data_IF_701862662301
#
_entry.id   IF_701862662301
#
_cell.length_a   1.000
_cell.length_b   1.000
_cell.length_c   1.000
_cell.angle_alpha   90.00
_cell.angle_beta   90.00
_cell.angle_gamma   90.00
#
_symmetry.space_group_name_H-M   'P 1'
#
loop_
_entity.id
_entity.type
_entity.pdbx_description
1 polymer ?
#
# COMPACT_ATOMS: atom_id res chain seq x y z
N UNK A 1 -29.09 -23.71 -32.43
CA UNK A 1 -27.80 -22.30 -32.04
C UNK A 1 -28.47 -20.80 -31.60
N UNK A 2 -28.30 -20.74 -29.77
CA UNK A 2 -28.54 -19.31 -29.73
C UNK A 2 -27.37 -18.80 -27.84
N UNK A 3 -26.23 -18.59 -28.69
CA UNK A 3 -25.07 -18.33 -27.46
C UNK A 3 -26.11 -16.83 -26.62
N UNK A 4 -26.50 -17.50 -25.66
CA UNK A 4 -26.56 -16.82 -24.76
C UNK A 4 -25.44 -15.58 -24.61
N UNK A 5 -25.14 -14.27 -24.80
CA UNK A 5 -24.05 -13.57 -24.57
C UNK A 5 -24.87 -12.73 -22.98
N UNK A 6 -23.85 -13.86 -22.04
CA UNK A 6 -23.89 -12.96 -20.75
C UNK A 6 -22.91 -11.69 -20.76
N UNK A 7 -23.39 -10.64 -20.60
CA UNK A 7 -23.05 -9.46 -20.36
C UNK A 7 -22.44 -9.66 -18.93
N UNK A 8 -21.11 -10.27 -18.64
CA UNK A 8 -20.73 -9.87 -17.56
C UNK A 8 -20.42 -7.90 -17.12
N UNK A 9 -21.18 -7.69 -17.15
CA UNK A 9 -21.08 -6.27 -16.37
C UNK A 9 -20.36 -6.02 -15.38
N UNK A 10 -19.15 -7.06 -14.84
CA UNK A 10 -18.23 -6.70 -13.45
C UNK A 10 -17.91 -5.16 -13.10
N UNK A 11 -18.91 -4.37 -13.00
CA UNK A 11 -17.85 -2.69 -12.92
C UNK A 11 -16.83 -2.80 -11.38
N UNK A 12 -15.93 -3.55 -11.89
CA UNK A 12 -14.52 -3.20 -10.88
C UNK A 12 -14.18 -1.86 -10.88
N UNK A 13 -14.43 -1.56 -9.30
CA UNK A 13 -14.12 -0.01 -9.00
C UNK A 13 -13.55 0.66 -9.37
N UNK A 14 -14.05 1.51 -10.43
CA UNK A 14 -13.02 2.77 -10.76
C UNK A 14 -12.54 3.16 -10.08
N UNK A 15 -11.04 3.56 -9.29
CA UNK A 15 -10.79 4.52 -8.94
C UNK A 15 -10.79 5.43 -9.49
N UNK A 16 -12.12 6.56 -9.59
CA UNK A 16 -11.93 7.26 -9.99
C UNK A 16 -10.84 8.06 -10.17
N UNK A 17 -10.14 8.69 -10.78
CA UNK A 17 -9.23 9.77 -11.06
C UNK A 17 -9.34 11.25 -10.15
N UNK A 18 -10.78 11.49 -10.01
CA UNK A 18 -11.63 12.55 -9.58
C UNK A 18 -11.10 12.13 -7.39
N UNK A 19 -11.05 10.93 -7.26
CA UNK A 19 -10.81 11.21 -5.87
C UNK A 19 -9.66 11.68 -5.08
N UNK A 20 -8.71 11.43 -6.50
CA UNK A 20 -7.67 11.82 -5.85
C UNK A 20 -7.37 13.81 -5.26
N UNK A 21 -8.28 14.38 -5.85
CA UNK A 21 -8.06 16.04 -5.91
C UNK A 21 -8.07 16.34 -4.20
N UNK A 22 -7.10 16.83 -3.59
CA UNK A 22 -7.09 16.88 -2.46
C UNK A 22 -5.87 15.93 -1.54
N UNK A 23 -5.68 14.74 -2.13
CA UNK A 23 -4.97 13.99 -1.80
C UNK A 23 -3.45 14.88 -1.68
N UNK A 24 -2.86 13.84 -0.61
CA UNK A 24 -1.45 13.79 -0.79
C UNK A 24 -0.62 13.30 -1.26
N UNK A 25 0.03 13.70 -2.41
CA UNK A 25 0.70 12.43 -3.13
C UNK A 25 2.55 12.86 -3.44
N UNK A 26 2.85 11.73 -4.21
CA UNK A 26 4.35 12.15 -4.49
C UNK A 26 4.91 12.05 -6.29
N UNK A 27 4.53 13.49 -6.70
CA UNK A 27 4.72 13.02 -8.35
C UNK A 27 6.32 12.99 -8.89
N UNK A 28 6.19 12.62 -9.89
CA UNK A 28 7.91 12.80 -10.85
C UNK A 28 7.27 13.76 -11.38
N UNK A 29 8.18 14.96 -11.45
CA UNK A 29 7.96 16.08 -13.06
C UNK A 29 8.86 15.59 -14.25
N UNK A 30 8.45 15.81 -14.77
CA UNK A 30 9.02 15.87 -16.18
C UNK A 30 10.96 15.90 -16.17
N UNK A 31 11.19 17.12 -15.70
CA UNK A 31 12.57 17.34 -14.91
C UNK A 31 13.32 16.48 -14.04
N UNK A 32 12.83 15.72 -13.52
CA UNK A 32 13.45 14.28 -12.62
C UNK A 32 12.91 13.09 -13.19
N UNK A 33 12.54 13.25 -14.59
CA UNK A 33 12.28 11.44 -14.62
C UNK A 33 13.41 10.97 -14.77
N UNK A 34 14.75 11.22 -15.41
CA UNK A 34 15.99 10.67 -15.26
C UNK A 34 16.63 10.28 -13.61
N UNK A 35 16.44 11.59 -13.13
CA UNK A 35 17.09 11.39 -11.82
C UNK A 35 15.86 10.51 -10.64
N UNK A 36 14.55 10.31 -11.06
CA UNK A 36 13.22 9.52 -10.04
C UNK A 36 12.77 10.61 -9.37
N UNK A 37 13.68 12.24 -8.82
CA UNK A 37 13.26 12.47 -8.03
C UNK A 37 12.07 12.88 -7.75
N UNK A 38 10.95 12.64 -6.30
CA UNK A 38 10.05 13.19 -5.98
C UNK A 38 9.53 13.99 -5.43
N UNK A 39 8.20 15.03 -5.95
CA UNK A 39 7.77 15.92 -5.59
C UNK A 39 6.37 15.99 -4.47
N UNK A 40 6.41 16.18 -3.37
CA UNK A 40 5.41 15.72 -2.38
C UNK A 40 4.47 17.29 -2.68
N UNK A 41 3.65 16.76 -2.45
CA UNK A 41 2.43 17.71 -2.01
C UNK A 41 0.76 17.43 -2.66
N UNK A 42 -0.11 18.21 -2.42
CA UNK A 42 -1.63 18.07 -2.76
C UNK A 42 -1.93 18.37 -4.20
N UNK A 43 -2.76 17.36 -4.85
CA UNK A 43 -3.59 17.65 -5.67
C UNK A 43 -4.39 18.56 -6.13
N UNK A 44 -4.21 19.37 -6.91
CA UNK A 44 -5.24 20.58 -7.19
C UNK A 44 -6.05 20.16 -8.61
N UNK A 45 -5.64 19.58 -9.38
CA UNK A 45 -6.27 19.22 -10.57
C UNK A 45 -5.85 17.67 -11.26
N UNK A 46 -7.04 17.15 -12.17
CA UNK A 46 -6.34 15.86 -12.73
C UNK A 46 -6.65 16.29 -13.99
N UNK A 47 -5.47 15.99 -14.81
CA UNK A 47 -4.87 16.25 -16.45
C UNK A 47 -5.37 15.13 -17.20
N UNK A 48 -6.07 14.32 -16.75
CA UNK A 48 -5.86 12.87 -17.56
C UNK A 48 -7.68 12.72 -17.49
N UNK A 49 -8.22 12.41 -18.86
CA UNK A 49 -9.71 11.75 -19.05
C UNK A 49 -10.03 10.74 -19.14
N UNK A 50 -8.68 10.09 -19.89
CA UNK A 50 -8.74 8.30 -19.84
C UNK A 50 -9.42 7.60 -18.89
N UNK A 51 -9.82 6.45 -18.72
CA UNK A 51 -9.93 5.51 -17.75
C UNK A 51 -8.85 4.67 -17.77
N UNK A 52 -7.87 4.37 -18.65
CA UNK A 52 -6.86 3.67 -19.04
C UNK A 52 -5.73 4.76 -19.09
N UNK A 53 -4.58 4.73 -18.17
CA UNK A 53 -3.55 5.43 -18.01
C UNK A 53 -2.31 4.45 -17.95
N UNK A 54 -1.84 4.22 -19.12
CA UNK A 54 -0.89 3.51 -19.28
C UNK A 54 0.60 3.93 -19.03
N UNK A 55 0.55 5.00 -18.57
CA UNK A 55 1.89 5.99 -18.39
C UNK A 55 2.14 6.68 -16.94
N UNK A 56 0.52 5.97 -16.28
CA UNK A 56 0.45 6.75 -14.93
C UNK A 56 -0.83 7.89 -15.08
N UNK A 57 -1.04 8.62 -13.98
CA UNK A 57 -2.09 9.74 -14.01
C UNK A 57 -1.61 11.06 -13.72
N UNK A 58 -2.19 11.77 -14.58
CA UNK A 58 -1.01 13.23 -14.49
C UNK A 58 -1.75 14.15 -13.93
N UNK A 59 -1.28 14.62 -13.17
CA UNK A 59 -2.17 15.26 -12.03
C UNK A 59 -1.22 16.79 -11.54
N UNK A 60 -1.91 18.29 -11.77
CA UNK A 60 -1.14 19.39 -11.19
C UNK A 60 -1.29 19.63 -9.52
N UNK A 61 0.01 19.69 -8.97
CA UNK A 61 -0.49 20.15 -7.91
C UNK A 61 -0.88 21.43 -7.50
N UNK A 62 -1.67 21.58 -5.88
CA UNK A 62 -1.29 23.68 -5.60
C UNK A 62 -0.36 23.97 -5.99
N UNK A 63 0.59 23.88 -5.53
CA UNK A 63 1.61 24.76 -5.99
C UNK A 63 1.99 24.46 -7.81
N UNK A 64 1.63 24.28 -8.33
CA UNK A 64 1.37 24.75 -10.20
C UNK A 64 2.29 23.27 -10.26
N UNK A 65 3.20 22.69 -10.09
CA UNK A 65 3.58 21.46 -10.49
C UNK A 65 3.29 20.40 -10.59
N UNK A 66 3.26 20.02 -12.38
CA UNK A 66 2.77 18.98 -12.86
C UNK A 66 3.64 18.01 -13.20
N UNK A 67 3.14 16.36 -13.17
CA UNK A 67 4.01 15.49 -13.07
C UNK A 67 2.78 13.53 -12.98
N UNK A 68 3.31 12.77 -13.35
CA UNK A 68 2.95 11.47 -12.76
C UNK A 68 3.01 11.11 -11.39
N UNK A 69 1.53 11.04 -10.89
CA UNK A 69 2.19 10.07 -9.05
C UNK A 69 2.64 8.85 -9.48
N UNK A 70 3.27 9.11 -8.39
CA UNK A 70 4.21 7.70 -8.41
C UNK A 70 4.16 6.87 -6.39
N UNK A 71 3.54 7.86 -5.81
CA UNK A 71 2.88 7.63 -4.27
C UNK A 71 2.01 8.28 -3.84
N UNK A 72 0.59 7.42 -3.19
CA UNK A 72 -0.14 8.68 -2.74
C UNK A 72 0.40 8.24 -1.10
N UNK A 73 0.76 9.07 -0.55
CA UNK A 73 0.81 9.31 1.17
C UNK A 73 -0.29 9.77 1.53
N UNK A 74 -1.06 8.12 2.40
CA UNK A 74 -2.26 8.35 2.51
C UNK A 74 -1.88 8.72 4.50
N UNK A 75 -1.77 9.74 4.72
CA UNK A 75 -1.60 10.78 5.81
C UNK A 75 -1.99 9.78 7.43
N UNK A 76 -2.19 8.08 7.24
CA UNK A 76 -2.67 7.75 8.55
C UNK A 76 -1.63 7.71 9.41
N UNK A 77 -1.56 8.81 10.14
CA UNK A 77 -0.53 9.37 11.25
C UNK A 77 -1.48 8.43 12.32
N UNK A 78 -0.63 7.70 12.72
CA UNK A 78 -0.64 6.48 13.66
C UNK A 78 0.85 6.94 14.50
N UNK A 79 0.67 8.37 15.14
CA UNK A 79 0.94 8.86 16.37
C UNK A 79 0.15 8.17 17.16
N UNK A 80 1.52 7.73 18.18
CA UNK A 80 0.91 7.34 19.93
C UNK A 80 -0.22 6.46 20.19
N UNK A 81 0.45 5.31 20.18
CA UNK A 81 0.11 4.89 21.80
C UNK A 81 1.44 3.72 22.21
N UNK A 82 2.84 4.27 21.93
CA UNK A 82 3.46 3.23 23.11
C UNK A 82 3.60 4.50 24.83
N UNK A 83 2.66 3.57 25.32
CA UNK A 83 2.69 4.06 26.86
C UNK A 83 2.90 2.38 27.53
N UNK A 84 3.60 2.39 27.77
CA UNK A 84 4.72 1.48 29.02
C UNK A 84 3.32 0.78 29.88
N UNK A 85 3.14 0.06 30.13
CA UNK A 85 2.56 -0.46 31.20
C UNK A 85 3.37 -1.61 32.12
N UNK A 86 4.78 -1.06 32.15
CA UNK A 86 5.31 -1.75 33.39
C UNK A 86 4.28 -1.71 34.72
N UNK A 87 3.75 -2.90 34.61
CA UNK A 87 2.81 -3.63 36.11
C UNK A 87 4.04 -4.72 36.27
N UNK A 88 4.65 -4.60 37.12
CA UNK A 88 4.71 -5.52 38.05
C UNK A 88 3.64 -6.08 39.28
N UNK A 89 3.60 -7.31 38.44
CA UNK A 89 3.08 -8.15 39.69
C UNK A 89 3.66 -9.34 39.91
N UNK A 90 4.48 -9.61 40.42
CA UNK A 90 5.37 -10.91 41.49
C UNK A 90 4.28 -11.15 42.62
N UNK A 91 3.90 -12.72 41.71
CA UNK A 91 3.88 -13.64 43.22
C UNK A 91 4.01 -15.24 42.99
N UNK A 92 4.80 -15.55 44.05
CA UNK A 92 5.56 -16.87 44.04
C UNK A 92 4.84 -17.98 45.10
N UNK A 93 5.08 -18.83 45.43
CA UNK A 93 5.47 -19.83 45.01
C UNK A 93 4.59 -21.46 45.56
N UNK A 94 3.82 -22.40 45.11
CA UNK A 94 3.48 -23.98 45.61
C UNK A 94 2.70 -24.14 46.87
N UNK A 95 2.62 -25.38 46.42
CA UNK A 95 2.70 -26.73 46.21
C UNK A 95 1.92 -27.96 45.78
N UNK A 96 1.63 -29.23 44.83
CA UNK A 96 1.89 -30.23 44.63
C UNK A 96 0.33 -30.16 43.80
N UNK A 97 0.80 -30.98 42.34
CA UNK A 97 0.80 -32.21 42.85
C UNK A 97 1.61 -32.79 41.50
N UNK A 98 2.46 -32.55 40.85
CA UNK A 98 3.18 -33.54 39.96
C UNK A 98 2.34 -34.13 39.12
N UNK A 99 3.23 -33.99 37.15
CA UNK A 99 3.25 -35.43 36.19
C UNK A 99 4.44 -34.64 35.62
N UNK A 100 5.40 -35.53 35.46
CA UNK A 100 6.98 -35.29 34.99
C UNK A 100 6.56 -35.15 33.12
N UNK A 101 6.79 -34.51 32.55
CA UNK A 101 6.77 -34.67 30.97
C UNK A 101 7.62 -33.59 30.20
N UNK A 102 9.30 -33.53 30.56
CA UNK A 102 10.50 -33.07 29.84
C UNK A 102 10.60 -31.63 29.30
N UNK A 103 11.93 -31.18 29.61
CA UNK A 103 12.01 -29.89 29.39
C UNK A 103 12.60 -29.68 27.71
N UNK A 104 12.25 -28.24 27.99
CA UNK A 104 12.89 -27.81 26.60
C UNK A 104 14.25 -27.46 26.02
N UNK A 105 14.62 -27.94 24.82
CA UNK A 105 15.07 -27.80 24.06
C UNK A 105 15.01 -27.88 22.61
N UNK A 106 15.36 -26.90 22.25
CA UNK A 106 14.92 -26.80 20.35
C UNK A 106 13.64 -26.09 20.35
N UNK A 107 13.23 -25.01 20.19
CA UNK A 107 12.64 -23.78 19.47
C UNK A 107 12.35 -22.63 20.20
N UNK A 108 13.48 -21.84 20.15
CA UNK A 108 13.36 -20.65 19.16
C UNK A 108 13.27 -20.61 18.12
N UNK A 109 12.09 -20.75 17.53
CA UNK A 109 12.13 -19.17 16.28
C UNK A 109 12.48 -17.94 16.57
N UNK A 110 13.69 -17.52 16.48
CA UNK A 110 14.33 -16.30 16.32
C UNK A 110 13.27 -15.87 15.52
N UNK A 111 12.19 -14.85 15.92
CA UNK A 111 11.80 -13.40 15.08
C UNK A 111 13.32 -12.72 14.32
N UNK A 112 13.94 -13.52 13.74
CA UNK A 112 14.75 -13.21 12.43
C UNK A 112 13.51 -12.22 11.44
N UNK A 113 13.51 -10.84 11.75
CA UNK A 113 13.20 -9.94 10.67
C UNK A 113 13.44 -10.48 9.08
N UNK A 114 12.34 -11.64 8.57
CA UNK A 114 11.96 -11.86 7.31
C UNK A 114 11.33 -10.77 6.91
N UNK A 115 12.03 -9.34 6.86
CA UNK A 115 11.36 -8.55 6.08
C UNK A 115 10.91 -9.07 4.71
N UNK A 116 9.92 -9.23 4.14
CA UNK A 116 9.42 -10.13 3.17
C UNK A 116 9.19 -8.91 2.14
N UNK A 117 10.73 -8.01 1.70
CA UNK A 117 10.25 -7.03 0.58
C UNK A 117 9.66 -7.90 -0.49
N UNK A 118 8.33 -8.20 -0.16
CA UNK A 118 7.46 -8.68 -1.73
C UNK A 118 7.85 -7.61 -2.95
N UNK A 119 8.80 -7.99 -3.85
CA UNK A 119 9.02 -7.31 -5.23
C UNK A 119 7.63 -6.62 -5.93
N UNK A 120 7.99 -5.40 -5.90
CA UNK A 120 7.43 -4.39 -6.28
C UNK A 120 6.88 -5.11 -7.95
N UNK A 121 5.79 -4.62 -8.17
CA UNK A 121 5.41 -4.50 -9.67
C UNK A 121 5.05 -3.46 -10.85
N UNK A 122 4.71 -3.32 -11.38
CA UNK A 122 4.21 -2.21 -12.41
C UNK A 122 3.33 -2.79 -13.11
N UNK A 123 1.72 -2.20 -12.73
CA UNK A 123 0.65 -2.41 -13.11
C UNK A 123 0.42 -2.24 -15.19
N UNK A 124 -0.38 -3.16 -15.72
CA UNK A 124 0.31 -2.93 -17.11
C UNK A 124 -1.15 -2.15 -17.76
N UNK A 125 -1.66 -1.46 -17.07
CA UNK A 125 -2.72 -0.54 -16.87
C UNK A 125 -2.46 1.10 -17.03
N UNK A 126 -1.83 1.23 -15.65
CA UNK A 126 -1.12 2.24 -15.39
C UNK A 126 -0.13 2.53 -15.17
N UNK A 127 0.82 1.33 -14.79
CA UNK A 127 2.34 1.59 -14.87
C UNK A 127 2.79 2.13 -13.52
N UNK A 128 1.59 2.17 -12.44
CA UNK A 128 1.44 2.00 -11.19
C UNK A 128 2.50 1.42 -10.21
N UNK A 129 3.90 1.43 -9.49
CA UNK A 129 4.31 0.28 -8.86
C UNK A 129 3.50 0.05 -7.72
N UNK A 130 2.95 -1.07 -8.01
CA UNK A 130 2.25 -1.64 -6.58
C UNK A 130 3.67 -2.60 -5.86
N UNK A 131 3.11 -2.51 -4.35
CA UNK A 131 3.59 -3.47 -3.47
C UNK A 131 3.54 -4.70 -4.05
N UNK A 132 4.34 -5.82 -3.69
CA UNK A 132 4.76 -7.65 -4.17
C UNK A 132 3.24 -7.98 -3.45
N UNK A 133 2.90 -7.79 -2.45
CA UNK A 133 1.63 -8.53 -2.34
C UNK A 133 0.15 -8.08 -2.36
N UNK A 134 0.25 -6.97 -3.06
CA UNK A 134 -0.99 -6.37 -3.60
C UNK A 134 -1.48 -7.23 -5.55
N UNK A 135 -2.64 -7.62 -5.31
CA UNK A 135 -2.95 -8.47 -6.36
C UNK A 135 -3.69 -7.55 -7.06
N UNK A 136 -4.34 -6.62 -6.63
CA UNK A 136 -5.07 -5.15 -7.71
C UNK A 136 -3.86 -4.04 -7.28
N UNK A 137 -4.51 -2.86 -8.28
CA UNK A 137 -3.45 -2.23 -8.40
C UNK A 137 -4.00 -0.75 -7.35
N UNK A 138 -3.32 -0.52 -6.55
CA UNK A 138 -4.10 1.05 -5.79
C UNK A 138 -4.08 1.97 -6.83
N UNK A 139 -3.71 2.32 -7.76
CA UNK A 139 -3.74 3.40 -8.84
C UNK A 139 -5.26 2.94 -9.68
N UNK A 140 -5.47 2.00 -10.55
CA UNK A 140 -6.79 1.86 -10.94
C UNK A 140 -7.21 0.17 -11.00
N UNK A 141 -7.00 -0.19 -9.78
CA UNK A 141 -7.91 -1.31 -9.31
C UNK A 141 -7.46 -2.53 -10.06
N UNK A 142 -6.56 -2.44 -11.20
CA UNK A 142 -6.27 -3.75 -12.30
C UNK A 142 -5.49 -4.70 -11.78
N UNK A 143 -5.61 -5.62 -12.03
CA UNK A 143 -4.98 -6.67 -11.69
C UNK A 143 -3.79 -7.18 -12.14
N UNK A 144 -3.05 -7.99 -11.27
CA UNK A 144 -1.46 -8.24 -11.80
C UNK A 144 -1.57 -8.80 -13.07
#
# INVERSE_FOLDING_TARGET
>A
MNRRHHQNRRQGQQSRPNQLIGANVAIVLKKDQPTGRLTMGTVSEILTRSASHPRGIKVRLTSGAVGRIQKITSSSVNLGNQSENISNQECHPTPSTYSTATCLSDWMPQALSTETDAPSWSCSRCTFLNAGLLHRCEMCDAMR
#
